data_IF_188766707689
#
_entry.id   IF_188766707689
#
_cell.length_a   1.000
_cell.length_b   1.000
_cell.length_c   1.000
_cell.angle_alpha   90.00
_cell.angle_beta   90.00
_cell.angle_gamma   90.00
#
_symmetry.space_group_name_H-M   'P 1'
#
loop_
_entity.id
_entity.type
_entity.pdbx_description
1 polymer ?
#
# COMPACT_ATOMS: atom_id res chain seq x y z
N UNK A 1 -38.60 18.62 17.59
CA UNK A 1 -37.52 17.72 16.64
C UNK A 1 -37.97 16.30 16.44
N UNK A 2 -38.28 16.33 14.79
CA UNK A 2 -38.86 15.05 14.09
C UNK A 2 -38.06 14.56 13.89
N UNK A 3 -37.33 13.00 14.61
CA UNK A 3 -36.68 11.89 14.31
C UNK A 3 -36.65 11.02 13.11
N UNK A 4 -36.26 11.95 11.85
CA UNK A 4 -36.08 10.86 10.67
C UNK A 4 -35.85 10.07 10.88
N UNK A 5 -36.58 8.18 10.83
CA UNK A 5 -35.48 7.19 10.98
C UNK A 5 -34.86 7.11 9.62
N UNK A 6 -33.83 7.64 8.82
CA UNK A 6 -32.67 7.39 7.92
C UNK A 6 -33.10 6.16 7.77
N UNK A 7 -33.22 5.26 6.52
CA UNK A 7 -33.41 4.30 6.33
C UNK A 7 -32.62 3.60 5.45
N UNK A 8 -31.07 3.22 6.05
CA UNK A 8 -29.88 3.15 5.49
C UNK A 8 -30.61 2.25 3.92
N UNK A 9 -29.89 2.89 2.69
CA UNK A 9 -29.75 1.87 1.66
C UNK A 9 -28.69 0.82 1.14
N UNK A 10 -28.55 -0.15 1.78
CA UNK A 10 -27.58 -0.95 1.55
C UNK A 10 -27.28 -1.77 0.29
N UNK A 11 -28.14 -1.34 -0.72
CA UNK A 11 -28.23 -1.77 -2.19
C UNK A 11 -27.03 -1.69 -2.96
N UNK A 12 -26.26 -0.09 -2.26
CA UNK A 12 -25.07 0.50 -3.37
C UNK A 12 -24.01 -0.33 -2.87
N UNK A 13 -23.64 -0.96 -2.26
CA UNK A 13 -22.51 -2.43 -1.46
C UNK A 13 -22.91 -3.48 -2.37
N UNK A 14 -24.06 -3.69 -2.88
CA UNK A 14 -24.09 -4.74 -3.61
C UNK A 14 -23.65 -4.73 -5.20
N UNK A 15 -24.65 -3.14 -5.75
CA UNK A 15 -24.27 -3.05 -6.91
C UNK A 15 -22.62 -2.57 -7.21
N UNK A 16 -22.06 -2.14 -6.46
CA UNK A 16 -20.62 -1.73 -6.22
C UNK A 16 -19.56 -2.59 -5.49
N UNK A 17 -18.80 -3.16 -6.30
CA UNK A 17 -17.76 -4.18 -5.56
C UNK A 17 -16.44 -3.18 -5.25
N UNK A 18 -16.14 -2.27 -6.14
CA UNK A 18 -15.05 -1.69 -6.15
C UNK A 18 -14.99 -0.77 -4.44
N UNK A 19 -13.48 -0.62 -3.73
CA UNK A 19 -13.91 -0.18 -2.31
C UNK A 19 -14.28 1.06 -2.12
N UNK A 20 -15.76 1.78 -2.54
CA UNK A 20 -15.89 3.13 -2.84
C UNK A 20 -16.44 2.86 -1.19
N UNK A 21 -15.80 3.74 -0.01
CA UNK A 21 -16.83 4.21 1.54
C UNK A 21 -17.85 4.83 1.03
N UNK A 22 -18.96 4.85 1.78
CA UNK A 22 -19.69 5.61 2.05
C UNK A 22 -19.73 6.16 3.40
N UNK A 23 -19.42 7.52 3.80
CA UNK A 23 -19.44 7.98 4.69
C UNK A 23 -21.10 8.14 5.24
N UNK A 24 -21.90 7.77 6.24
CA UNK A 24 -23.02 7.62 6.10
C UNK A 24 -23.93 8.84 7.22
N UNK A 25 -23.12 9.88 7.84
CA UNK A 25 -23.73 10.79 8.16
C UNK A 25 -23.45 11.84 7.36
N UNK A 26 -22.61 11.75 5.97
CA UNK A 26 -22.29 12.74 4.94
C UNK A 26 -22.42 12.73 3.68
N UNK A 27 -23.29 11.19 3.00
CA UNK A 27 -23.49 10.76 1.91
C UNK A 27 -21.99 11.27 1.21
N UNK A 28 -20.75 11.37 1.47
CA UNK A 28 -19.80 11.75 0.85
C UNK A 28 -19.48 9.67 0.59
N UNK A 29 -18.71 10.04 -1.15
CA UNK A 29 -18.07 8.43 -1.24
C UNK A 29 -16.46 9.14 -1.14
N UNK A 30 -15.95 8.31 -0.76
CA UNK A 30 -14.46 8.63 -0.28
C UNK A 30 -13.43 7.21 -0.70
N UNK A 31 -12.98 7.47 -2.15
CA UNK A 31 -11.60 6.45 -2.18
C UNK A 31 -10.37 6.55 -2.18
N UNK A 32 -10.26 5.89 -0.90
CA UNK A 32 -8.54 5.47 -0.99
C UNK A 32 -7.57 4.27 -1.26
N UNK A 33 -7.07 4.97 -2.10
CA UNK A 33 -5.97 4.29 -3.04
C UNK A 33 -4.52 4.63 -1.96
N UNK A 34 -4.14 3.16 -1.56
CA UNK A 34 -2.67 3.46 -0.93
C UNK A 34 -1.82 3.52 -1.79
N UNK A 35 -0.46 4.16 -1.54
CA UNK A 35 0.97 4.44 -2.08
C UNK A 35 2.15 3.88 -1.52
N UNK A 36 3.00 3.51 -2.03
CA UNK A 36 4.25 3.48 -1.59
C UNK A 36 5.58 4.45 -2.48
N UNK A 37 6.10 4.75 -1.90
CA UNK A 37 7.63 5.05 -2.91
C UNK A 37 8.62 4.23 -2.02
N UNK A 38 8.91 4.13 -3.21
CA UNK A 38 9.75 2.48 -3.53
C UNK A 38 11.82 3.17 -3.80
N UNK A 39 11.53 4.25 -4.04
CA UNK A 39 12.84 5.09 -4.50
C UNK A 39 13.55 5.68 -3.77
N UNK A 40 15.07 6.06 -3.87
CA UNK A 40 15.59 6.83 -2.97
C UNK A 40 16.79 6.17 -2.17
N UNK A 41 17.57 7.39 -1.52
CA UNK A 41 18.54 6.71 -0.89
C UNK A 41 18.28 5.81 0.40
N UNK A 42 17.55 5.88 1.02
CA UNK A 42 16.67 4.96 1.97
C UNK A 42 17.04 3.47 1.32
N UNK A 43 16.61 3.06 0.54
CA UNK A 43 16.59 1.33 0.09
C UNK A 43 17.49 1.55 -0.30
N UNK A 44 18.41 2.45 -1.07
CA UNK A 44 19.73 1.89 -1.09
C UNK A 44 20.63 1.44 -0.25
N UNK A 45 20.90 2.68 0.77
CA UNK A 45 21.29 1.89 1.75
C UNK A 45 21.17 0.58 2.36
N UNK A 46 19.82 0.49 2.70
CA UNK A 46 19.13 -1.05 3.11
C UNK A 46 19.48 -2.02 2.31
N UNK A 47 19.67 -1.89 0.88
CA UNK A 47 20.56 -2.92 -0.18
C UNK A 47 22.18 -3.51 0.11
N UNK A 48 22.56 -1.87 0.36
CA UNK A 48 23.76 -2.08 0.70
C UNK A 48 24.41 -2.84 1.96
N UNK A 49 23.83 -2.47 2.91
CA UNK A 49 23.67 -3.36 4.01
C UNK A 49 23.29 -4.46 3.69
N UNK A 50 22.41 -4.71 3.02
CA UNK A 50 21.98 -6.27 3.49
C UNK A 50 23.01 -7.08 2.35
N UNK A 51 23.77 -6.04 1.38
CA UNK A 51 24.22 -6.98 0.75
C UNK A 51 26.03 -6.84 1.03
N UNK A 52 26.79 -6.21 2.02
CA UNK A 52 27.71 -6.10 3.09
C UNK A 52 28.01 -7.34 3.77
N UNK A 53 26.70 -7.64 4.07
CA UNK A 53 26.59 -9.36 5.16
C UNK A 53 26.85 -10.30 3.81
N UNK A 54 26.58 -9.95 2.72
CA UNK A 54 26.31 -11.06 1.74
C UNK A 54 28.27 -11.19 0.68
N UNK A 55 28.50 -10.16 0.90
CA UNK A 55 29.43 -9.96 0.01
C UNK A 55 30.37 -10.02 0.75
N UNK A 56 31.83 -11.02 0.45
CA UNK A 56 33.59 -10.76 0.81
C UNK A 56 34.35 -10.40 0.46
N UNK A 57 33.57 -8.76 -0.07
CA UNK A 57 34.38 -7.35 -1.17
C UNK A 57 33.93 -7.25 -1.97
N UNK A 58 33.11 -8.02 -2.83
CA UNK A 58 33.02 -7.93 -4.29
C UNK A 58 32.39 -6.86 -4.36
N UNK A 59 32.56 -6.15 -5.39
CA UNK A 59 31.82 -4.80 -5.76
C UNK A 59 30.39 -4.85 -6.80
N UNK A 60 29.35 -4.67 -6.81
CA UNK A 60 28.06 -5.43 -7.23
C UNK A 60 28.13 -4.15 -8.24
N UNK A 61 27.64 -4.56 -9.54
CA UNK A 61 26.84 -3.51 -10.52
C UNK A 61 26.31 -2.74 -10.33
N UNK A 62 26.06 -1.39 -10.86
CA UNK A 62 24.53 -0.79 -10.46
C UNK A 62 23.24 -1.66 -11.14
N UNK A 63 23.11 -2.44 -12.08
CA UNK A 63 21.67 -3.10 -12.48
C UNK A 63 21.85 -3.80 -11.14
N UNK A 64 22.67 -4.72 -10.64
CA UNK A 64 22.41 -5.90 -9.79
C UNK A 64 21.92 -5.02 -8.20
N UNK A 65 22.77 -4.11 -8.11
CA UNK A 65 22.11 -3.40 -6.98
C UNK A 65 20.72 -3.03 -7.10
N UNK A 66 20.22 -2.17 -8.03
CA UNK A 66 18.59 -1.51 -8.72
C UNK A 66 18.01 -2.81 -8.37
N UNK A 67 18.18 -4.75 -9.06
CA UNK A 67 17.39 -5.38 -9.02
C UNK A 67 17.07 -5.67 -7.18
N UNK A 68 18.16 -5.63 -6.53
CA UNK A 68 18.22 -6.02 -5.47
C UNK A 68 17.05 -4.97 -4.56
N UNK A 69 17.59 -3.78 -4.46
CA UNK A 69 16.45 -2.66 -4.20
C UNK A 69 15.09 -2.91 -4.48
N UNK A 70 14.29 -3.16 -5.91
CA UNK A 70 13.32 -3.50 -6.32
C UNK A 70 13.02 -4.87 -5.16
N UNK A 71 13.54 -5.75 -5.42
CA UNK A 71 13.34 -7.00 -4.80
C UNK A 71 13.17 -6.59 -3.25
N UNK A 72 13.89 -5.81 -2.34
CA UNK A 72 13.54 -5.13 -1.04
C UNK A 72 12.32 -4.18 -0.84
N UNK A 73 12.72 -3.58 -1.60
CA UNK A 73 10.96 -2.90 -2.00
C UNK A 73 9.83 -3.34 -2.28
N UNK A 74 9.61 -4.65 -3.06
CA UNK A 74 8.01 -5.39 -2.83
C UNK A 74 8.06 -6.13 -1.76
N UNK A 75 9.44 -6.85 -1.25
CA UNK A 75 8.88 -7.53 0.21
C UNK A 75 8.20 -6.52 1.11
N UNK A 76 9.03 -5.33 1.09
CA UNK A 76 8.60 -4.41 2.32
C UNK A 76 7.14 -3.94 1.97
N UNK A 77 6.55 -3.49 0.37
CA UNK A 77 5.38 -3.39 0.57
C UNK A 77 4.36 -4.25 0.85
N UNK A 78 4.63 -5.85 0.96
CA UNK A 78 3.76 -6.78 1.08
C UNK A 78 3.58 -6.95 2.42
N UNK A 79 4.94 -6.99 3.18
CA UNK A 79 4.96 -6.55 4.50
C UNK A 79 3.78 -5.54 5.60
N UNK A 80 4.33 -4.46 4.99
CA UNK A 80 3.17 -3.42 5.53
C UNK A 80 2.02 -3.85 4.79
N UNK A 81 1.82 -3.89 3.42
CA UNK A 81 -0.09 -4.01 3.37
C UNK A 81 -0.47 -5.21 4.34
N UNK A 82 -0.06 -5.76 4.81
CA UNK A 82 -0.67 -7.28 5.31
C UNK A 82 -1.02 -6.61 6.75
N UNK A 83 -0.02 -5.93 7.25
CA UNK A 83 0.28 -5.12 9.00
C UNK A 83 -1.20 -3.99 8.42
N UNK A 84 -1.30 -3.05 7.71
CA UNK A 84 -2.46 -2.37 7.72
C UNK A 84 -3.67 -3.06 7.29
N UNK A 85 -3.96 -4.26 6.70
CA UNK A 85 -4.72 -4.95 6.64
C UNK A 85 -5.15 -5.95 7.55
N UNK A 86 -3.99 -6.27 8.75
CA UNK A 86 -4.24 -6.40 9.95
C UNK A 86 -5.35 -5.54 10.71
N UNK A 87 -4.60 -4.21 10.84
CA UNK A 87 -5.01 -2.99 11.73
C UNK A 87 -6.60 -2.79 10.92
N UNK A 88 -7.13 -3.36 10.11
CA UNK A 88 -8.35 -3.36 9.48
C UNK A 88 -8.76 -2.05 8.62
N UNK A 89 -7.30 -1.38 8.21
CA UNK A 89 -7.25 -0.08 7.29
C UNK A 89 -7.80 -0.42 6.12
N UNK A 90 -9.00 -0.08 5.46
CA UNK A 90 -9.62 0.12 4.11
C UNK A 90 -9.41 0.67 3.10
N UNK A 91 -9.17 0.23 1.91
CA UNK A 91 -8.50 1.09 0.61
C UNK A 91 -8.33 -0.20 -0.06
N UNK A 92 -8.61 0.65 -1.56
CA UNK A 92 -8.32 0.11 -2.66
C UNK A 92 -6.61 -0.89 -2.88
N UNK A 93 -6.46 -1.50 -2.26
CA UNK A 93 -5.34 -2.47 -2.13
C UNK A 93 -4.80 -2.99 -3.52
N UNK A 94 -5.61 -3.15 -4.49
CA UNK A 94 -5.69 -3.68 -6.01
C UNK A 94 -4.95 -2.64 -6.64
N UNK A 95 -5.75 -1.88 -6.56
CA UNK A 95 -4.94 -0.65 -7.55
C UNK A 95 -3.66 0.16 -6.86
N UNK A 96 -3.21 -0.37 -5.85
CA UNK A 96 -1.98 0.30 -5.09
C UNK A 96 -1.26 1.20 -5.93
N UNK A 97 -0.88 2.23 -5.67
CA UNK A 97 0.45 2.83 -6.18
C UNK A 97 1.51 2.51 -5.48
N UNK A 98 2.40 2.08 -6.85
CA UNK A 98 3.92 2.25 -6.34
C UNK A 98 4.63 2.82 -7.17
N UNK A 99 5.90 3.60 -6.98
CA UNK A 99 6.69 4.18 -7.82
C UNK A 99 7.92 3.28 -8.65
N UNK A 100 7.71 1.87 -8.63
CA UNK A 100 8.61 0.99 -8.82
C UNK A 100 9.24 0.67 -10.59
#
# INVERSE_FOLDING_TARGET
>A
MTKTKRKYDFSYFAKNPEPKYLLFDFEIFISYIPGWDCHGLPIELKTLSELKVRADGTVLSPMEIRKIARECALKAIETQKQDFMNWCIIGDWKNAYRTL
#
